data_IF_275929612172
#
_entry.id   IF_275929612172
#
_cell.length_a   1.000
_cell.length_b   1.000
_cell.length_c   1.000
_cell.angle_alpha   90.00
_cell.angle_beta   90.00
_cell.angle_gamma   90.00
#
_symmetry.space_group_name_H-M   'P 1'
#
loop_
_entity.id
_entity.type
_entity.pdbx_description
1 polymer ?
#
# COMPACT_ATOMS: atom_id res chain seq x y z
N UNK A 1 7.14 -7.79 -4.96
CA UNK A 1 7.61 -8.27 -3.88
C UNK A 1 7.57 -7.77 -2.35
N UNK A 2 7.75 -8.56 -1.33
CA UNK A 2 7.48 -8.94 -0.38
C UNK A 2 8.67 -9.03 1.20
N UNK A 3 8.06 -7.81 2.14
CA UNK A 3 8.97 -7.37 3.12
C UNK A 3 7.98 -7.69 4.56
N UNK A 4 8.70 -7.79 5.90
CA UNK A 4 8.14 -7.63 7.36
C UNK A 4 9.23 -7.21 8.33
N UNK A 5 9.13 -6.17 8.87
CA UNK A 5 9.93 -5.71 9.57
C UNK A 5 8.92 -5.17 10.72
N UNK A 6 9.32 -5.25 12.22
CA UNK A 6 8.63 -4.50 13.61
C UNK A 6 7.19 -4.38 13.01
N UNK A 7 6.75 -5.90 13.01
CA UNK A 7 5.03 -5.94 12.68
C UNK A 7 4.82 -5.56 11.63
N UNK A 8 5.27 -4.53 11.02
CA UNK A 8 4.47 -4.14 9.41
C UNK A 8 4.43 -5.12 8.44
N UNK A 9 3.93 -5.43 7.93
CA UNK A 9 3.73 -6.09 6.92
C UNK A 9 3.60 -5.91 5.39
N UNK A 10 4.19 -5.86 4.28
CA UNK A 10 3.93 -4.58 3.07
C UNK A 10 4.52 -6.03 1.75
N UNK A 11 3.16 -6.05 0.51
CA UNK A 11 3.38 -6.13 -0.39
C UNK A 11 3.39 -4.95 -1.86
N UNK A 12 4.46 -5.23 -2.27
CA UNK A 12 4.96 -4.34 -3.06
C UNK A 12 4.92 -4.69 -4.63
N UNK A 13 4.46 -4.07 -5.74
CA UNK A 13 4.44 -4.29 -6.86
C UNK A 13 4.76 -2.74 -7.94
N UNK A 14 5.62 -2.92 -8.92
CA UNK A 14 6.60 -1.93 -9.41
C UNK A 14 8.00 -1.84 -9.66
N UNK A 15 7.56 -0.14 -9.51
CA UNK A 15 9.03 0.37 -9.18
C UNK A 15 9.21 1.78 -9.10
N UNK A 16 10.26 2.04 -7.97
CA UNK A 16 10.09 3.79 -7.13
C UNK A 16 11.48 4.37 -8.35
N UNK A 17 11.27 5.24 -8.86
CA UNK A 17 11.86 5.87 -9.88
C UNK A 17 13.09 6.33 -8.94
N UNK A 18 12.83 7.19 -8.14
CA UNK A 18 13.06 7.98 -6.34
C UNK A 18 13.53 7.37 -5.34
N UNK A 19 13.84 5.79 -5.73
CA UNK A 19 14.03 5.22 -4.28
C UNK A 19 15.73 5.63 -4.09
N UNK A 20 16.54 5.58 -5.08
CA UNK A 20 17.90 6.05 -4.09
C UNK A 20 18.33 7.44 -3.57
N UNK A 21 17.13 8.52 -3.96
CA UNK A 21 17.06 9.60 -2.95
C UNK A 21 16.16 9.40 -1.69
N UNK A 22 14.93 8.60 -1.93
CA UNK A 22 14.38 8.17 -0.72
C UNK A 22 15.23 7.46 0.48
N UNK A 23 16.11 6.50 -0.67
CA UNK A 23 16.86 5.67 0.64
C UNK A 23 17.69 6.43 1.70
N UNK A 24 18.55 7.28 0.87
CA UNK A 24 19.77 8.23 1.70
C UNK A 24 18.50 8.80 2.94
N UNK A 25 16.74 9.42 2.10
CA UNK A 25 16.52 10.47 3.44
C UNK A 25 15.97 9.58 4.63
N UNK A 26 16.11 8.41 4.46
CA UNK A 26 14.77 7.66 5.59
C UNK A 26 16.47 6.74 5.75
N UNK A 27 17.46 6.99 5.35
CA UNK A 27 18.57 6.63 6.11
C UNK A 27 18.81 5.02 5.87
N UNK A 28 18.30 4.38 4.77
CA UNK A 28 18.71 2.83 4.60
C UNK A 28 20.05 2.80 4.04
N UNK A 29 20.03 1.36 4.32
CA UNK A 29 21.61 0.61 3.79
C UNK A 29 21.57 0.77 1.88
N UNK A 30 22.82 0.35 1.61
CA UNK A 30 23.12 0.10 -0.32
C UNK A 30 22.78 -1.10 -0.04
N UNK A 31 21.76 -1.24 -0.91
CA UNK A 31 20.81 -2.25 -1.70
C UNK A 31 19.64 -2.23 -1.25
N UNK A 32 18.78 -1.43 -0.53
CA UNK A 32 17.12 -1.50 -0.23
C UNK A 32 16.78 -1.57 -1.59
N UNK A 33 15.41 -2.17 -1.10
CA UNK A 33 13.91 -2.19 -2.49
C UNK A 33 13.32 -1.57 -1.76
N UNK A 34 12.27 -1.55 -2.29
CA UNK A 34 11.29 -0.31 -2.88
C UNK A 34 10.37 -0.67 -1.17
N UNK A 35 9.92 -2.03 -1.14
CA UNK A 35 9.15 -2.89 -0.17
C UNK A 35 9.49 -2.49 0.93
N UNK A 36 10.92 -2.52 1.09
CA UNK A 36 11.98 -2.17 2.46
C UNK A 36 12.15 -0.40 2.65
N UNK A 37 11.97 0.14 1.41
CA UNK A 37 11.71 1.66 1.82
C UNK A 37 9.96 1.92 2.18
N UNK A 38 9.32 1.69 1.90
CA UNK A 38 7.83 1.86 2.11
C UNK A 38 7.87 1.21 3.62
N UNK A 39 8.00 0.35 3.94
CA UNK A 39 8.31 0.06 5.78
C UNK A 39 8.54 1.10 6.52
N UNK A 40 10.26 1.70 6.06
CA UNK A 40 10.91 2.39 7.05
C UNK A 40 10.22 3.71 7.14
N UNK A 41 9.86 4.17 5.61
CA UNK A 41 9.06 5.53 5.17
C UNK A 41 8.27 5.51 5.93
N UNK A 42 7.41 4.77 6.21
CA UNK A 42 5.65 4.28 7.02
C UNK A 42 5.99 4.14 8.69
N UNK A 43 6.89 3.58 8.86
CA UNK A 43 7.12 3.42 10.49
C UNK A 43 7.86 5.05 10.53
N UNK A 44 8.56 5.06 9.80
CA UNK A 44 9.53 6.92 10.52
C UNK A 44 8.75 7.91 10.96
N UNK A 45 7.97 8.08 9.56
CA UNK A 45 7.05 8.95 9.81
C UNK A 45 5.81 8.69 10.86
N UNK A 46 5.31 7.68 11.17
CA UNK A 46 4.20 7.22 12.17
C UNK A 46 5.20 7.22 13.78
N UNK A 47 6.36 7.06 13.70
CA UNK A 47 6.92 7.20 14.89
C UNK A 47 7.46 8.87 15.40
N UNK A 48 7.84 9.90 14.56
CA UNK A 48 8.33 10.63 15.01
C UNK A 48 7.31 12.12 14.88
N UNK A 49 6.25 11.93 14.17
CA UNK A 49 4.71 12.94 14.89
C UNK A 49 3.58 11.87 13.96
N UNK A 50 2.31 12.38 14.17
CA UNK A 50 1.51 11.66 13.47
C UNK A 50 1.40 12.76 12.15
N UNK A 51 1.91 12.12 11.19
CA UNK A 51 2.19 12.50 9.82
C UNK A 51 0.93 11.65 8.97
N UNK A 52 0.35 12.49 8.38
CA UNK A 52 -1.00 11.72 7.16
C UNK A 52 -0.30 10.84 6.41
N UNK A 53 -0.81 9.84 6.21
CA UNK A 53 0.05 8.98 5.30
C UNK A 53 0.38 9.22 3.81
N UNK A 54 -0.93 10.49 3.57
CA UNK A 54 -1.03 11.27 2.34
C UNK A 54 0.54 11.88 2.09
N UNK A 55 1.16 12.56 3.12
CA UNK A 55 2.31 13.01 2.78
C UNK A 55 3.49 11.97 2.60
N UNK A 56 3.62 11.05 2.81
CA UNK A 56 4.54 9.75 2.69
C UNK A 56 4.51 9.55 1.25
N UNK A 57 3.13 9.23 0.91
CA UNK A 57 2.59 8.84 -0.37
C UNK A 57 3.12 9.92 -1.37
N UNK A 58 2.89 11.24 -1.19
CA UNK A 58 3.57 12.28 -2.27
C UNK A 58 5.05 12.25 -2.17
N UNK A 59 5.68 11.86 -1.32
CA UNK A 59 7.10 11.80 -1.88
C UNK A 59 7.24 10.49 -2.84
N UNK A 60 6.69 9.24 -3.11
CA UNK A 60 6.88 8.59 -3.95
C UNK A 60 7.02 8.53 -5.42
N UNK A 61 7.33 8.29 -6.15
CA UNK A 61 7.71 8.39 -7.83
C UNK A 61 7.81 7.51 -8.40
N UNK A 62 6.95 7.04 -9.04
CA UNK A 62 7.21 5.87 -10.18
C UNK A 62 5.76 5.13 -10.39
N UNK A 63 5.96 4.53 -11.07
CA UNK A 63 4.89 2.89 -11.37
C UNK A 63 4.28 2.09 -9.64
N UNK A 64 3.84 2.04 -9.58
CA UNK A 64 3.33 1.34 -7.91
C UNK A 64 2.46 0.97 -7.86
N UNK A 65 2.40 -0.25 -7.25
CA UNK A 65 0.79 -0.86 -6.06
C UNK A 65 1.42 -1.43 -4.85
N UNK A 66 0.64 -1.04 -3.53
CA UNK A 66 1.42 -1.72 -2.25
C UNK A 66 0.47 -1.49 -1.76
N UNK A 67 0.43 -3.15 -0.57
CA UNK A 67 -0.59 -2.99 0.54
C UNK A 67 0.31 -3.32 1.55
N UNK A 68 0.36 -2.57 2.84
CA UNK A 68 0.82 -2.25 3.82
C UNK A 68 -0.29 -2.53 5.18
N UNK A 69 0.55 -3.81 6.13
CA UNK A 69 -0.43 -4.03 6.93
C UNK A 69 0.51 -3.09 8.49
N UNK A 70 0.14 -3.14 9.36
CA UNK A 70 0.49 -2.50 10.48
C UNK A 70 -0.17 -2.92 11.74
N UNK A 71 0.69 -4.30 12.02
CA UNK A 71 -0.52 -4.56 13.30
C UNK A 71 -0.40 -4.45 14.64
N UNK A 72 0.85 -3.23 14.99
CA UNK A 72 0.69 -2.33 16.26
C UNK A 72 -0.61 -1.36 15.98
N UNK A 73 -0.64 -0.93 14.97
CA UNK A 73 -1.96 0.23 14.98
C UNK A 73 -3.01 -0.85 14.38
N UNK A 74 -3.28 -1.51 14.30
CA UNK A 74 -4.24 -2.64 13.41
C UNK A 74 -4.41 -1.89 12.58
N UNK A 75 -3.67 -1.39 11.49
CA UNK A 75 -4.06 -0.55 10.23
C UNK A 75 -3.52 -0.81 9.01
N UNK A 76 -4.33 -0.54 7.89
CA UNK A 76 -3.75 -0.95 6.63
C UNK A 76 -3.83 0.03 6.09
N UNK A 77 -2.97 0.54 4.99
CA UNK A 77 -2.64 1.60 3.75
C UNK A 77 -2.44 0.86 2.69
N UNK A 78 -3.29 1.41 1.62
CA UNK A 78 -3.17 0.85 0.35
C UNK A 78 -2.42 2.21 -0.69
N UNK A 79 -2.19 1.91 -1.38
CA UNK A 79 -2.15 2.92 -2.60
C UNK A 79 -1.17 2.55 -3.73
N UNK A 80 -1.84 3.17 -4.99
CA UNK A 80 -1.17 2.62 -5.96
C UNK A 80 -0.52 4.32 -7.08
N UNK A 81 0.19 4.23 -8.05
CA UNK A 81 0.62 5.48 -8.72
C UNK A 81 -0.50 6.27 -9.38
N UNK A 82 -0.44 7.20 -9.14
CA UNK A 82 -1.49 7.98 -9.85
C UNK A 82 -2.23 8.14 -11.16
N UNK A 83 -1.84 7.29 -11.92
CA UNK A 83 -1.73 6.71 -13.48
C UNK A 83 -2.24 5.28 -13.30
N UNK A 84 -2.61 4.25 -12.31
CA UNK A 84 -2.70 3.24 -12.73
C UNK A 84 -1.96 2.29 -13.27
N UNK A 85 -0.77 2.24 -13.49
CA UNK A 85 0.21 1.87 -14.12
C UNK A 85 0.77 0.08 -13.87
N UNK A 86 0.41 0.02 -12.59
CA UNK A 86 0.36 -1.17 -12.16
C UNK A 86 -0.78 -1.28 -11.34
N UNK A 87 -1.43 -2.43 -12.23
CA UNK A 87 -3.18 -2.77 -11.47
C UNK A 87 -3.35 -3.45 -10.66
N UNK A 88 -4.55 -2.75 -9.98
CA UNK A 88 -4.63 -2.97 -8.26
C UNK A 88 -6.10 -3.22 -8.54
N UNK A 89 -6.66 -3.98 -7.69
CA UNK A 89 -8.19 -4.26 -7.79
C UNK A 89 -8.18 -4.76 -6.01
N UNK A 90 -9.32 -4.62 -5.77
CA UNK A 90 -9.90 -4.97 -4.76
C UNK A 90 -11.49 -5.74 -4.60
N UNK A 91 -11.69 -6.34 -3.53
CA UNK A 91 -13.50 -6.96 -3.12
C UNK A 91 -13.10 -7.28 -1.89
N UNK A 92 -14.60 -7.74 -1.92
CA UNK A 92 -15.00 -8.36 -0.36
C UNK A 92 -15.78 -10.06 -0.31
N UNK A 93 -14.75 -10.85 0.26
CA UNK A 93 -15.18 -11.94 0.17
C UNK A 93 -16.08 -12.56 0.78
N UNK A 94 -16.48 -13.85 0.79
CA UNK A 94 -17.99 -14.11 1.27
C UNK A 94 -17.99 -14.46 3.06
N UNK A 95 -16.75 -14.05 3.51
CA UNK A 95 -16.52 -13.96 5.24
C UNK A 95 -16.23 -12.50 5.37
N UNK A 96 -16.95 -11.76 4.43
CA UNK A 96 -16.41 -10.16 4.91
C UNK A 96 -15.14 -9.87 4.95
N UNK A 97 -13.98 -10.83 4.62
CA UNK A 97 -12.71 -9.79 4.78
C UNK A 97 -12.25 -8.86 3.43
N UNK A 98 -11.56 -8.31 3.35
CA UNK A 98 -10.56 -7.45 2.50
C UNK A 98 -9.92 -8.25 1.76
N UNK A 99 -10.38 -8.11 0.54
CA UNK A 99 -8.93 -8.48 -0.86
C UNK A 99 -8.22 -8.02 -1.48
N UNK A 100 -7.16 -7.68 -1.97
CA UNK A 100 -6.34 -7.02 -2.56
C UNK A 100 -5.52 -8.02 -3.83
N UNK A 101 -5.81 -7.78 -4.85
CA UNK A 101 -4.91 -8.18 -6.14
C UNK A 101 -4.61 -7.67 -7.44
N UNK A 102 -3.49 -7.60 -7.73
CA UNK A 102 -3.18 -7.21 -9.45
C UNK A 102 -3.86 -8.01 -10.52
N UNK A 103 -4.33 -9.04 -10.43
CA UNK A 103 -5.19 -9.67 -11.25
C UNK A 103 -6.85 -9.74 -10.81
N UNK A 104 -7.43 -9.96 -11.11
CA UNK A 104 -9.10 -9.39 -11.16
C UNK A 104 -9.48 -10.90 -10.96
N UNK A 105 -8.59 -11.91 -11.86
CA UNK A 105 -9.41 -12.93 -12.44
C UNK A 105 -9.16 -14.34 -10.75
N UNK A 106 -7.96 -13.89 -10.07
CA UNK A 106 -7.68 -14.27 -8.50
C UNK A 106 -8.66 -13.62 -7.18
N UNK A 107 -9.45 -12.69 -8.00
CA UNK A 107 -10.53 -12.03 -6.92
C UNK A 107 -12.05 -12.69 -7.32
N UNK A 108 -12.39 -12.72 -8.52
CA UNK A 108 -13.80 -13.31 -9.38
C UNK A 108 -14.01 -14.49 -8.26
N UNK A 109 -12.91 -15.70 -8.21
CA UNK A 109 -13.17 -16.89 -7.84
C UNK A 109 -13.41 -17.15 -6.29
N UNK A 110 -13.28 -15.98 -5.65
CA UNK A 110 -13.17 -15.27 -3.69
C UNK A 110 -14.24 -14.29 -3.29
N UNK A 111 -14.45 -13.03 -4.20
CA UNK A 111 -15.15 -12.11 -4.01
C UNK A 111 -16.62 -11.90 -4.50
N UNK A 112 -17.02 -13.03 -5.70
CA UNK A 112 -18.67 -13.13 -6.40
C UNK A 112 -19.09 -11.82 -7.37
N UNK A 113 -19.62 -10.44 -6.71
CA UNK A 113 -19.70 -9.43 -7.34
C UNK A 113 -19.26 -8.21 -6.73
N UNK A 114 -18.82 -8.92 -5.29
CA UNK A 114 -18.27 -7.37 -4.59
C UNK A 114 -16.67 -7.54 -5.46
N UNK A 115 -16.33 -6.72 -6.52
CA UNK A 115 -14.98 -6.66 -6.93
C UNK A 115 -14.82 -5.30 -7.99
N UNK A 116 -13.62 -4.49 -7.81
CA UNK A 116 -13.76 -3.40 -8.39
C UNK A 116 -11.83 -2.86 -8.66
N UNK A 117 -11.40 -2.05 -9.31
CA UNK A 117 -10.31 -1.71 -9.58
C UNK A 117 -10.16 -0.78 -8.10
N UNK A 118 -8.98 -0.80 -7.82
CA UNK A 118 -8.96 0.41 -6.83
C UNK A 118 -8.42 1.67 -7.33
N UNK A 119 -9.14 2.87 -6.59
CA UNK A 119 -9.40 3.94 -7.30
C UNK A 119 -7.81 4.51 -7.19
N UNK A 120 -7.82 5.35 -8.84
CA UNK A 120 -5.71 6.02 -9.13
C UNK A 120 -6.22 6.78 -8.51
N UNK A 121 -5.27 7.65 -8.49
CA UNK A 121 -4.66 8.70 -7.45
C UNK A 121 -5.24 8.78 -6.21
N UNK A 122 -5.35 8.23 -5.23
CA UNK A 122 -6.17 8.27 -4.30
C UNK A 122 -5.11 7.17 -2.97
N UNK A 123 -4.57 8.08 -2.42
CA UNK A 123 -4.26 6.87 -1.06
C UNK A 123 -5.00 6.74 -0.13
N UNK A 124 -5.86 5.52 -0.31
CA UNK A 124 -6.54 5.23 1.36
C UNK A 124 -6.04 4.96 2.65
N UNK A 125 -5.82 5.53 3.30
CA UNK A 125 -5.76 5.11 5.09
C UNK A 125 -7.07 4.21 5.33
N UNK A 126 -6.93 2.97 6.30
CA UNK A 126 -7.40 2.47 7.21
C UNK A 126 -8.94 2.50 7.19
N UNK A 127 -8.77 4.18 7.65
CA UNK A 127 -10.29 4.83 8.35
C UNK A 127 -11.43 4.81 6.79
N UNK A 128 -10.59 5.29 5.32
CA UNK A 128 -11.17 5.34 4.00
C UNK A 128 -11.54 4.17 3.71
N UNK A 129 -10.92 2.86 3.78
CA UNK A 129 -11.06 1.31 3.14
C UNK A 129 -12.55 1.35 4.04
N UNK A 130 -12.34 1.41 5.31
CA UNK A 130 -13.92 1.25 6.66
C UNK A 130 -15.06 2.46 5.61
N UNK A 131 -14.53 3.15 5.36
CA UNK A 131 -16.08 4.48 5.21
C UNK A 131 -16.47 4.81 3.61
N UNK A 132 -15.81 3.83 3.04
CA UNK A 132 -16.92 3.46 1.68
C UNK A 132 -18.21 3.27 1.81
N UNK A 133 -19.00 4.28 2.05
CA UNK A 133 -20.61 4.39 2.67
C UNK A 133 -21.47 3.36 1.70
N UNK A 134 -20.99 2.99 1.09
CA UNK A 134 -21.35 1.99 0.03
C UNK A 134 -20.66 0.47 -0.24
N UNK A 135 -19.89 0.04 0.59
CA UNK A 135 -19.75 -1.14 1.00
C UNK A 135 -20.58 -1.70 1.68
#
# INVERSE_FOLDING_TARGET
SFAAKDEIFCLFEGVLDNLGRLSQQYGLSKGANEVVLVIEAYKTLRDRAPYPASFMLSQLTGSYAFVLFDKSTNSVLVASDPEGKVPLFWGITADGCVAFSDDIDMLKGSCGKSLAPFPQGNASPSSDVRSCPHC
#
